data_IF_538656408258
#
_entry.id   IF_538656408258
#
_cell.length_a   1.000
_cell.length_b   1.000
_cell.length_c   1.000
_cell.angle_alpha   90.00
_cell.angle_beta   90.00
_cell.angle_gamma   90.00
#
_symmetry.space_group_name_H-M   'P 1'
#
loop_
_entity.id
_entity.type
_entity.pdbx_description
1 polymer ?
#
# COMPACT_ATOMS: atom_id res chain seq x y z
N UNK A 1 -13.32 -3.11 -14.60
CA UNK A 1 -14.07 -4.56 -14.62
C UNK A 1 -13.84 -5.26 -13.13
N UNK A 2 -15.24 -5.85 -12.79
CA UNK A 2 -15.36 -6.48 -11.39
C UNK A 2 -15.96 -7.68 -11.94
N UNK A 3 -15.74 -8.95 -11.40
CA UNK A 3 -16.18 -10.29 -11.02
C UNK A 3 -16.67 -11.01 -9.65
N UNK A 4 -17.61 -11.62 -9.55
CA UNK A 4 -17.52 -12.17 -8.40
C UNK A 4 -17.71 -14.26 -8.55
N UNK A 5 -16.85 -14.80 -7.73
CA UNK A 5 -17.00 -16.20 -7.76
C UNK A 5 -17.88 -16.45 -6.18
N UNK A 6 -17.76 -17.79 -6.03
CA UNK A 6 -17.54 -19.03 -4.78
C UNK A 6 -16.66 -20.00 -4.84
N UNK A 7 -15.81 -20.00 -3.98
CA UNK A 7 -14.63 -21.34 -4.23
C UNK A 7 -14.64 -22.39 -2.32
N UNK A 8 -14.85 -23.47 -3.00
CA UNK A 8 -15.19 -24.63 -1.92
C UNK A 8 -13.56 -24.36 -1.32
N UNK A 9 -13.96 -24.64 0.04
CA UNK A 9 -12.87 -25.09 1.30
C UNK A 9 -12.06 -26.57 0.66
N UNK A 10 -10.83 -26.65 0.66
CA UNK A 10 -10.33 -27.89 0.05
C UNK A 10 -10.62 -29.04 0.68
N UNK A 11 -11.59 -29.04 1.69
CA UNK A 11 -11.60 -30.52 2.88
C UNK A 11 -13.81 -29.81 2.92
N UNK A 12 -13.90 -28.97 2.39
CA UNK A 12 -15.41 -28.59 1.94
C UNK A 12 -16.56 -29.74 1.83
N UNK A 13 -16.30 -30.47 1.44
CA UNK A 13 -16.86 -31.67 0.42
C UNK A 13 -16.83 -32.75 1.17
N UNK A 14 -15.88 -33.03 2.70
CA UNK A 14 -15.31 -33.79 3.71
C UNK A 14 -16.46 -33.95 4.66
N UNK A 15 -17.37 -35.00 4.65
CA UNK A 15 -18.21 -34.80 5.82
C UNK A 15 -17.69 -34.81 7.68
N UNK A 16 -16.63 -35.25 7.22
CA UNK A 16 -15.88 -35.35 8.48
C UNK A 16 -14.76 -34.25 8.92
N UNK A 17 -14.89 -33.59 8.03
CA UNK A 17 -14.06 -32.54 7.98
C UNK A 17 -14.73 -30.82 9.35
N UNK A 18 -13.82 -30.50 9.81
CA UNK A 18 -14.31 -29.12 10.48
C UNK A 18 -14.71 -28.16 9.35
N UNK A 19 -13.91 -28.01 8.36
CA UNK A 19 -14.55 -27.27 6.83
C UNK A 19 -15.64 -27.63 6.03
N UNK A 20 -16.46 -28.90 6.95
CA UNK A 20 -17.62 -28.72 5.94
C UNK A 20 -18.53 -28.23 5.52
N UNK A 21 -18.61 -27.88 4.33
CA UNK A 21 -19.65 -26.24 3.74
C UNK A 21 -19.15 -25.37 3.89
N UNK A 22 -17.63 -25.07 4.25
CA UNK A 22 -17.00 -24.07 4.12
C UNK A 22 -16.17 -23.69 2.65
N UNK A 23 -15.98 -22.10 2.28
CA UNK A 23 -15.58 -21.70 1.32
C UNK A 23 -15.07 -20.36 0.96
N UNK A 24 -15.03 -19.75 0.01
CA UNK A 24 -14.30 -18.31 0.31
C UNK A 24 -15.98 -17.91 -1.14
N UNK A 25 -15.45 -16.36 -0.70
CA UNK A 25 -16.25 -15.30 -2.10
C UNK A 25 -15.15 -14.71 -2.50
N UNK A 26 -14.44 -15.05 -3.84
CA UNK A 26 -13.78 -14.13 -4.83
C UNK A 26 -14.00 -13.11 -5.45
N UNK A 27 -13.68 -11.73 -5.23
CA UNK A 27 -13.89 -10.91 -6.34
C UNK A 27 -12.65 -10.43 -6.97
N UNK A 28 -13.02 -10.74 -8.32
CA UNK A 28 -11.77 -9.97 -8.97
C UNK A 28 -11.71 -8.46 -9.61
N UNK A 29 -10.89 -7.71 -9.36
CA UNK A 29 -11.40 -6.27 -9.75
C UNK A 29 -9.82 -6.02 -10.81
N UNK A 30 -10.32 -5.27 -11.85
CA UNK A 30 -9.39 -4.93 -12.58
C UNK A 30 -9.44 -3.48 -12.80
N UNK A 31 -8.33 -2.73 -12.20
CA UNK A 31 -7.77 -1.54 -12.15
C UNK A 31 -7.97 -0.71 -13.44
N UNK A 32 -8.22 0.40 -13.37
CA UNK A 32 -7.98 1.00 -14.72
C UNK A 32 -6.68 1.58 -15.13
N UNK A 33 -6.52 1.38 -16.70
CA UNK A 33 -5.26 1.37 -16.96
C UNK A 33 -4.65 -0.19 -17.27
N UNK A 34 -5.01 -1.43 -16.70
CA UNK A 34 -4.95 -2.45 -16.88
C UNK A 34 -5.40 -3.08 -18.48
N UNK A 35 -4.77 -3.51 -19.24
CA UNK A 35 -5.36 -4.31 -20.35
C UNK A 35 -5.58 -6.11 -20.20
N UNK A 36 -6.72 -6.34 -20.05
CA UNK A 36 -7.12 -7.66 -19.55
C UNK A 36 -6.93 -8.61 -20.55
N UNK A 37 -6.64 -8.17 -21.92
CA UNK A 37 -6.17 -9.41 -23.25
C UNK A 37 -5.59 -10.43 -22.61
N UNK A 38 -4.70 -10.40 -21.68
CA UNK A 38 -3.84 -11.62 -21.93
C UNK A 38 -3.95 -12.32 -20.24
N UNK A 39 -4.73 -12.27 -19.63
CA UNK A 39 -4.74 -13.09 -18.21
C UNK A 39 -6.66 -13.20 -18.06
N UNK A 40 -7.38 -14.18 -18.30
CA UNK A 40 -8.61 -14.72 -17.75
C UNK A 40 -8.80 -14.46 -16.19
N UNK A 41 -9.79 -14.30 -16.06
CA UNK A 41 -10.30 -15.32 -14.68
C UNK A 41 -10.25 -17.25 -15.09
N UNK A 42 -9.94 -17.44 -14.09
CA UNK A 42 -9.64 -19.23 -14.08
C UNK A 42 -11.15 -19.59 -14.53
N UNK A 43 -11.72 -20.75 -15.76
CA UNK A 43 -12.30 -20.77 -15.76
C UNK A 43 -13.34 -21.67 -14.86
N UNK A 44 -12.52 -22.61 -14.58
CA UNK A 44 -12.97 -23.68 -13.60
C UNK A 44 -12.49 -23.73 -12.40
N UNK A 45 -13.39 -24.26 -11.37
CA UNK A 45 -12.65 -24.63 -9.61
C UNK A 45 -11.39 -25.19 -9.25
N UNK A 46 -11.30 -26.06 -9.94
CA UNK A 46 -9.97 -26.76 -9.88
C UNK A 46 -8.71 -25.80 -10.24
N UNK A 47 -8.71 -24.81 -11.08
CA UNK A 47 -7.94 -23.54 -11.39
C UNK A 47 -8.14 -22.38 -10.60
N UNK A 48 -8.36 -22.76 -9.47
CA UNK A 48 -8.92 -21.64 -8.33
C UNK A 48 -7.91 -22.08 -7.06
N UNK A 49 -6.96 -21.20 -6.67
CA UNK A 49 -6.57 -21.62 -5.40
C UNK A 49 -7.13 -20.95 -3.98
N UNK A 50 -8.01 -21.67 -2.90
CA UNK A 50 -8.11 -21.23 -1.96
C UNK A 50 -6.69 -20.32 -1.29
N UNK A 51 -7.44 -18.94 -0.82
CA UNK A 51 -6.97 -17.62 -0.92
C UNK A 51 -6.34 -17.21 0.77
N UNK A 52 -7.34 -18.14 1.02
CA UNK A 52 -7.36 -17.86 3.23
C UNK A 52 -6.26 -18.53 3.56
N UNK A 53 -5.28 -18.24 3.99
CA UNK A 53 -3.82 -18.97 4.40
C UNK A 53 -4.56 -19.83 5.85
N UNK A 54 -3.82 -20.97 6.03
CA UNK A 54 -4.06 -21.65 7.01
C UNK A 54 -2.85 -20.67 8.33
N UNK A 55 -3.97 -20.45 9.73
CA UNK A 55 -3.34 -19.26 10.58
C UNK A 55 -3.94 -20.17 12.29
N UNK A 56 -3.19 -19.43 13.51
CA UNK A 56 -3.65 -20.27 14.37
C UNK A 56 -5.42 -19.60 14.65
N UNK A 57 -5.29 -18.19 14.37
CA UNK A 57 -6.76 -17.66 14.22
C UNK A 57 -7.21 -18.04 12.68
N UNK A 58 -8.18 -18.40 12.60
CA UNK A 58 -8.37 -18.51 10.89
C UNK A 58 -8.64 -16.76 10.27
N UNK A 59 -7.84 -16.47 9.05
CA UNK A 59 -8.20 -15.33 8.56
C UNK A 59 -9.63 -15.46 7.85
N UNK A 60 -10.45 -14.51 7.63
CA UNK A 60 -11.56 -14.08 7.40
C UNK A 60 -11.53 -13.27 5.86
N UNK A 61 -10.10 -12.89 5.78
CA UNK A 61 -10.05 -11.92 4.17
C UNK A 61 -8.84 -12.10 3.58
N UNK A 62 -8.26 -12.15 2.69
CA UNK A 62 -7.44 -12.10 2.11
C UNK A 62 -7.45 -10.80 0.99
N UNK A 63 -6.26 -9.96 0.88
CA UNK A 63 -6.42 -9.13 0.19
C UNK A 63 -4.68 -9.31 -1.44
N UNK A 64 -5.41 -9.64 -2.35
CA UNK A 64 -3.91 -9.86 -2.72
C UNK A 64 -3.88 -8.63 -4.87
N UNK A 65 -2.76 -8.28 -4.23
CA UNK A 65 -2.30 -7.09 -5.26
C UNK A 65 -1.13 -7.83 -6.19
N UNK A 66 -1.61 -8.08 -7.73
CA UNK A 66 -0.37 -8.77 -8.32
C UNK A 66 0.85 -7.65 -8.56
N UNK A 67 2.11 -8.89 -8.75
CA UNK A 67 3.34 -8.54 -8.37
C UNK A 67 3.22 -7.36 -9.42
N UNK A 68 3.40 -7.64 -11.25
CA UNK A 68 3.30 -6.89 -12.09
C UNK A 68 2.77 -5.14 -12.01
N UNK A 69 1.18 -5.21 -11.45
CA UNK A 69 0.95 -3.67 -10.67
C UNK A 69 1.41 -3.47 -10.02
N UNK A 70 1.53 -4.12 -8.88
CA UNK A 70 2.40 -3.35 -8.33
C UNK A 70 3.92 -2.57 -8.13
N UNK A 71 4.77 -3.38 -8.71
CA UNK A 71 6.03 -2.55 -8.84
C UNK A 71 5.99 -2.00 -10.06
N UNK A 72 5.33 -1.86 -10.95
CA UNK A 72 4.82 -1.10 -12.38
C UNK A 72 4.33 0.50 -11.61
N UNK A 73 3.68 0.05 -10.63
CA UNK A 73 3.18 1.34 -9.73
C UNK A 73 3.98 2.05 -9.23
N UNK A 74 4.67 1.16 -7.82
CA UNK A 74 5.41 1.88 -7.29
C UNK A 74 6.92 2.32 -8.41
N UNK A 75 7.50 1.83 -9.76
CA UNK A 75 8.12 2.83 -10.22
C UNK A 75 8.00 4.08 -10.88
N UNK A 76 6.85 3.26 -11.92
CA UNK A 76 6.35 4.85 -12.71
C UNK A 76 5.99 5.77 -11.70
N UNK A 77 5.21 5.86 -10.47
CA UNK A 77 4.91 6.56 -9.88
C UNK A 77 5.76 7.08 -9.05
N UNK A 78 7.07 6.58 -8.34
CA UNK A 78 8.29 7.42 -7.52
C UNK A 78 8.79 8.25 -8.63
N UNK A 79 8.84 7.64 -9.97
CA UNK A 79 9.91 8.42 -10.85
C UNK A 79 9.18 9.85 -10.99
N UNK A 80 7.88 9.91 -11.57
CA UNK A 80 6.57 11.15 -11.54
C UNK A 80 6.60 11.92 -10.26
N UNK A 81 7.70 11.67 -9.33
CA UNK A 81 6.90 12.10 -7.70
C UNK A 81 8.70 13.32 -8.02
N UNK A 82 9.34 12.76 -8.66
CA UNK A 82 10.55 12.88 -9.15
C UNK A 82 10.66 14.97 -9.26
N UNK A 83 10.99 15.95 -8.42
CA UNK A 83 10.97 17.30 -8.97
C UNK A 83 12.77 17.28 -9.91
N UNK A 84 12.83 18.20 -11.09
CA UNK A 84 13.94 18.56 -11.73
C UNK A 84 14.47 17.25 -12.65
N UNK A 85 13.45 16.41 -13.15
CA UNK A 85 13.77 15.00 -14.00
C UNK A 85 13.97 16.43 -15.47
N UNK A 86 15.81 16.11 -15.92
CA UNK A 86 15.82 16.61 -17.05
C UNK A 86 15.63 15.53 -18.12
N UNK A 87 15.81 14.39 -18.23
CA UNK A 87 15.45 13.18 -19.30
C UNK A 87 14.18 12.32 -18.12
N UNK A 88 13.20 12.02 -18.79
CA UNK A 88 12.17 10.51 -18.09
C UNK A 88 12.99 9.89 -17.78
N UNK A 89 12.57 8.87 -16.79
CA UNK A 89 12.95 7.65 -16.42
C UNK A 89 12.41 6.37 -17.42
N UNK A 90 13.16 5.97 -17.90
CA UNK A 90 12.37 4.05 -18.84
C UNK A 90 13.61 3.43 -18.05
N UNK A 91 12.84 2.17 -18.31
CA UNK A 91 12.82 0.91 -17.98
C UNK A 91 12.85 -0.36 -18.57
N UNK A 92 12.99 -0.88 -18.66
CA UNK A 92 12.89 -2.42 -18.75
C UNK A 92 12.50 -3.40 -17.71
N UNK A 93 11.55 -4.21 -17.69
CA UNK A 93 11.64 -5.17 -17.32
C UNK A 93 11.55 -6.75 -17.22
N UNK A 94 12.72 -7.38 -16.12
CA UNK A 94 12.89 -8.27 -16.14
C UNK A 94 12.11 -9.52 -15.42
N UNK A 95 12.41 -11.37 -16.12
CA UNK A 95 11.27 -12.12 -16.06
C UNK A 95 10.17 -12.12 -16.84
N UNK A 96 11.16 -12.16 -17.96
CA UNK A 96 10.59 -13.06 -19.03
C UNK A 96 9.68 -12.13 -20.48
N UNK A 97 9.47 -12.49 -21.74
CA UNK A 97 9.02 -12.03 -23.26
C UNK A 97 8.04 -12.96 -23.08
N UNK A 98 7.62 -13.92 -22.05
CA UNK A 98 6.21 -14.70 -21.83
C UNK A 98 5.51 -15.00 -20.72
N UNK A 99 6.28 -14.07 -19.53
CA UNK A 99 5.96 -14.95 -18.14
C UNK A 99 5.25 -13.64 -17.36
N UNK A 100 4.46 -14.48 -16.30
CA UNK A 100 3.17 -13.65 -15.31
C UNK A 100 3.87 -12.72 -14.38
N UNK A 101 4.87 -13.11 -13.80
CA UNK A 101 5.62 -11.99 -12.99
C UNK A 101 6.74 -11.08 -13.42
N UNK A 102 6.90 -9.81 -12.38
CA UNK A 102 8.14 -9.08 -12.50
C UNK A 102 9.00 -8.74 -11.76
N UNK A 103 9.97 -9.61 -12.07
CA UNK A 103 11.29 -10.00 -11.16
C UNK A 103 12.53 -9.03 -10.90
N UNK A 104 12.19 -8.22 -11.39
CA UNK A 104 13.12 -7.13 -11.80
C UNK A 104 12.84 -5.84 -12.60
N UNK A 105 13.61 -4.57 -12.48
CA UNK A 105 13.35 -3.46 -13.16
C UNK A 105 15.11 -2.98 -13.58
N UNK A 106 15.36 -2.36 -14.74
CA UNK A 106 16.52 -2.35 -15.41
C UNK A 106 16.14 -0.85 -15.89
N UNK A 107 16.84 0.33 -15.32
CA UNK A 107 16.97 1.75 -16.04
C UNK A 107 17.70 1.32 -17.42
N UNK A 108 17.33 2.31 -18.52
CA UNK A 108 17.46 2.38 -19.70
C UNK A 108 17.30 3.59 -20.10
N UNK A 109 16.49 4.89 -19.58
CA UNK A 109 17.39 6.38 -19.63
C UNK A 109 16.64 6.91 -18.34
N UNK A 110 17.17 8.12 -18.01
CA UNK A 110 16.73 8.86 -17.05
C UNK A 110 17.88 9.64 -16.49
N UNK A 111 17.78 11.20 -16.35
CA UNK A 111 18.61 11.95 -15.86
C UNK A 111 18.13 13.06 -14.95
N UNK A 112 18.18 12.78 -13.60
CA UNK A 112 18.14 13.63 -12.31
C UNK A 112 19.20 15.42 -12.29
N UNK A 113 18.61 16.27 -12.40
CA UNK A 113 19.63 17.35 -11.65
C UNK A 113 19.34 17.85 -10.09
N UNK A 114 20.38 17.79 -9.36
CA UNK A 114 20.34 18.28 -8.38
C UNK A 114 21.19 19.39 -7.90
N UNK A 115 20.52 20.33 -7.42
CA UNK A 115 21.25 22.00 -7.12
C UNK A 115 22.17 21.57 -6.17
N UNK A 116 23.31 22.32 -5.91
CA UNK A 116 24.57 22.11 -5.56
C UNK A 116 24.83 23.75 -5.35
N UNK A 117 24.62 24.62 -4.40
CA UNK A 117 24.72 25.60 -3.94
C UNK A 117 24.75 26.19 -2.23
N UNK A 118 25.51 27.23 -2.08
CA UNK A 118 25.82 27.09 -0.35
C UNK A 118 26.97 28.25 0.40
N UNK A 119 27.17 28.36 0.87
CA UNK A 119 28.46 28.71 1.57
C UNK A 119 28.82 27.92 2.88
N UNK A 120 30.04 27.94 3.21
CA UNK A 120 30.42 28.08 4.75
C UNK A 120 31.16 29.26 5.26
N UNK A 121 31.66 29.09 6.59
CA UNK A 121 32.69 30.16 7.61
C UNK A 121 33.90 30.27 6.61
N UNK A 122 34.36 29.62 5.88
CA UNK A 122 35.97 29.54 4.70
C UNK A 122 35.30 30.05 3.43
N UNK A 123 34.10 29.75 3.09
CA UNK A 123 33.69 29.54 1.66
C UNK A 123 32.70 30.31 1.55
N UNK A 124 32.63 31.42 0.76
CA UNK A 124 31.79 32.46 0.61
C UNK A 124 30.66 31.85 -0.73
N UNK A 125 31.39 31.33 -1.48
CA UNK A 125 30.49 30.63 -2.61
C UNK A 125 31.12 29.14 -2.62
N UNK A 126 30.22 28.05 -3.08
CA UNK A 126 30.45 27.03 -3.68
C UNK A 126 28.79 27.10 -4.50
N UNK A 127 29.45 26.70 -5.72
CA UNK A 127 28.55 26.24 -6.44
C UNK A 127 28.36 25.24 -7.76
N UNK A 128 27.66 24.79 -8.00
CA UNK A 128 27.40 23.88 -8.68
C UNK A 128 26.23 24.19 -10.05
N UNK A 129 26.70 25.08 -11.05
CA UNK A 129 25.71 25.92 -11.67
C UNK A 129 25.02 25.21 -12.65
N UNK A 130 25.16 23.74 -13.07
CA UNK A 130 24.41 23.24 -13.46
C UNK A 130 23.81 21.99 -12.81
N UNK A 131 24.04 22.28 -11.67
CA UNK A 131 23.57 20.83 -10.48
C UNK A 131 24.57 19.69 -11.28
N UNK A 132 24.61 18.91 -9.57
CA UNK A 132 24.59 17.32 -10.22
C UNK A 132 23.91 16.74 -10.62
N UNK A 133 24.31 15.94 -11.98
CA UNK A 133 23.73 15.32 -13.16
C UNK A 133 23.92 13.96 -12.65
N UNK A 134 22.28 12.90 -11.69
CA UNK A 134 22.81 12.01 -11.79
C UNK A 134 21.98 11.26 -12.78
N UNK A 135 22.65 10.16 -13.56
CA UNK A 135 22.46 9.22 -14.12
C UNK A 135 21.40 8.00 -13.97
N UNK A 136 20.51 7.54 -14.70
CA UNK A 136 19.95 6.25 -14.14
C UNK A 136 20.38 5.00 -15.28
N UNK A 137 20.80 5.19 -16.30
CA UNK A 137 21.29 4.24 -17.34
C UNK A 137 22.68 4.83 -17.89
N UNK A 138 23.27 4.11 -18.61
CA UNK A 138 24.96 4.53 -18.97
C UNK A 138 24.11 5.57 -20.68
N UNK A 139 24.89 6.27 -20.33
CA UNK A 139 24.77 7.77 -21.40
C UNK A 139 25.91 7.09 -22.92
N UNK A 140 26.62 6.22 -22.68
CA UNK A 140 27.63 5.88 -23.76
C UNK A 140 28.03 4.63 -23.47
N UNK A 141 28.30 4.10 -24.87
CA UNK A 141 29.07 2.82 -24.46
C UNK A 141 30.58 2.10 -24.23
N UNK A 142 31.27 3.20 -23.39
CA UNK A 142 32.15 3.19 -22.52
C UNK A 142 32.01 2.91 -21.45
N UNK A 143 30.93 3.80 -20.79
CA UNK A 143 30.42 3.88 -19.29
C UNK A 143 29.69 2.51 -18.96
N UNK A 144 30.03 1.26 -18.18
CA UNK A 144 29.91 -0.07 -18.05
C UNK A 144 29.30 0.26 -16.95
N UNK A 145 29.69 1.32 -15.88
CA UNK A 145 29.48 1.37 -14.55
C UNK A 145 27.86 2.14 -13.93
N UNK A 146 27.37 3.08 -14.53
CA UNK A 146 26.51 3.75 -14.51
C UNK A 146 25.30 3.16 -14.68
N UNK A 147 24.43 2.70 -13.84
CA UNK A 147 22.98 2.02 -13.99
C UNK A 147 22.60 1.69 -12.34
N UNK A 148 21.04 1.46 -12.71
CA UNK A 148 19.72 1.66 -11.96
C UNK A 148 19.06 0.01 -11.86
N UNK A 149 18.94 -0.25 -10.77
CA UNK A 149 17.92 -1.46 -11.50
C UNK A 149 17.80 -1.74 -9.65
N UNK A 150 16.16 -2.09 -10.14
CA UNK A 150 15.81 -3.29 -8.73
C UNK A 150 15.64 -4.43 -9.10
N UNK A 151 15.53 -4.91 -8.02
CA UNK A 151 15.46 -6.36 -7.78
C UNK A 151 14.12 -7.04 -6.68
N UNK A 152 13.12 -7.89 -7.71
CA UNK A 152 12.16 -8.10 -6.80
C UNK A 152 12.65 -9.50 -6.36
N UNK A 153 12.42 -9.78 -4.83
CA UNK A 153 12.53 -11.22 -4.06
C UNK A 153 11.01 -11.38 -3.55
N UNK A 154 11.32 -12.74 -2.64
CA UNK A 154 10.10 -13.49 -2.09
C UNK A 154 9.70 -12.46 -1.21
N UNK A 155 10.38 -11.35 -0.27
CA UNK A 155 10.15 -10.21 0.52
C UNK A 155 10.60 -9.26 0.66
N UNK A 156 11.42 -9.03 -0.60
CA UNK A 156 12.46 -7.39 -0.62
C UNK A 156 12.01 -7.11 -2.13
N UNK A 157 12.21 -5.59 -2.06
CA UNK A 157 12.49 -4.55 -3.21
C UNK A 157 14.27 -4.47 -3.03
N UNK A 158 15.21 -4.73 -3.72
CA UNK A 158 16.52 -4.57 -3.78
C UNK A 158 16.74 -3.67 -4.32
N UNK A 159 17.34 -2.33 -4.06
CA UNK A 159 17.34 -1.33 -5.21
C UNK A 159 18.92 -1.24 -5.24
N UNK A 160 19.49 -0.91 -6.06
CA UNK A 160 20.88 -0.80 -6.33
C UNK A 160 20.90 0.53 -7.81
N UNK A 161 21.94 1.41 -7.23
CA UNK A 161 22.04 2.51 -8.01
C UNK A 161 23.30 3.18 -8.35
N UNK A 162 24.44 2.99 -9.24
CA UNK A 162 25.65 3.73 -9.25
C UNK A 162 25.77 4.55 -10.59
N UNK A 163 26.78 5.45 -10.68
CA UNK A 163 27.16 6.13 -11.65
C UNK A 163 28.36 7.02 -11.40
N UNK A 164 28.67 7.84 -12.25
CA UNK A 164 30.09 8.63 -12.33
C UNK A 164 29.54 9.94 -13.45
N UNK A 165 29.96 10.84 -12.65
CA UNK A 165 29.96 11.91 -13.66
C UNK A 165 30.91 13.35 -13.44
N UNK A 166 30.46 14.27 -14.22
CA UNK A 166 31.57 15.20 -14.39
C UNK A 166 30.12 16.52 -14.06
N UNK A 167 30.92 17.35 -13.07
CA UNK A 167 30.06 18.97 -13.50
C UNK A 167 31.04 20.15 -13.06
N UNK A 168 30.88 21.13 -14.20
CA UNK A 168 31.22 22.50 -13.31
C UNK A 168 31.31 23.03 -12.44
N UNK A 169 31.89 23.43 -11.36
CA UNK A 169 31.64 23.90 -9.92
C UNK A 169 33.07 25.19 -9.69
N UNK A 170 32.46 25.62 -8.95
CA UNK A 170 32.70 27.41 -9.04
C UNK A 170 32.96 27.19 -6.79
N UNK A 171 34.03 27.58 -6.41
CA UNK A 171 33.88 28.33 -5.06
C UNK A 171 34.86 29.72 -4.92
N UNK A 172 34.92 30.23 -3.93
CA UNK A 172 35.01 31.71 -3.82
C UNK A 172 35.69 31.48 -1.99
N UNK A 173 36.73 31.62 -1.34
CA UNK A 173 36.84 31.48 -0.23
C UNK A 173 36.68 32.83 0.38
N UNK A 174 36.31 33.30 1.41
CA UNK A 174 36.06 34.40 2.07
C UNK A 174 37.05 35.26 2.95
N UNK A 175 37.83 34.93 3.09
CA UNK A 175 39.12 35.49 3.71
C UNK A 175 40.63 35.53 2.60
N UNK A 176 41.69 36.32 2.13
CA UNK A 176 42.14 36.27 1.50
C UNK A 176 42.04 36.66 0.13
N UNK A 177 42.38 35.85 -1.00
CA UNK A 177 41.92 36.35 -2.10
C UNK A 177 40.41 35.95 -2.79
N UNK A 178 40.07 37.43 -3.37
CA UNK A 178 38.82 37.30 -3.45
C UNK A 178 38.48 36.28 -5.01
N UNK A 179 39.02 35.71 -5.80
CA UNK A 179 39.40 35.18 -6.74
C UNK A 179 38.09 34.08 -6.68
N UNK A 180 37.38 34.03 -7.61
CA UNK A 180 36.41 32.90 -8.02
C UNK A 180 37.42 31.96 -8.55
N UNK A 181 37.24 30.43 -8.02
CA UNK A 181 37.87 29.65 -8.74
C UNK A 181 36.81 29.14 -9.08
N UNK A 182 37.13 28.00 -10.69
CA UNK A 182 36.35 27.54 -10.96
C UNK A 182 37.42 26.01 -11.85
N UNK A 183 36.34 25.23 -12.48
CA UNK A 183 36.91 24.12 -13.13
C UNK A 183 35.87 22.99 -13.21
N UNK A 184 36.35 21.78 -13.43
CA UNK A 184 35.39 20.33 -13.33
C UNK A 184 35.43 19.69 -12.00
N UNK A 185 34.79 19.28 -11.34
CA UNK A 185 34.56 18.14 -10.50
C UNK A 185 33.92 16.70 -10.87
N UNK A 186 34.50 15.48 -10.75
CA UNK A 186 34.09 14.23 -11.13
C UNK A 186 33.82 13.50 -9.81
N UNK A 187 32.57 13.17 -9.99
CA UNK A 187 31.96 12.88 -8.74
C UNK A 187 31.24 11.28 -9.47
N UNK A 188 31.49 10.05 -8.06
CA UNK A 188 30.57 8.84 -8.17
C UNK A 188 29.84 8.70 -6.97
N UNK A 189 28.81 7.71 -7.57
CA UNK A 189 27.97 7.61 -6.15
C UNK A 189 27.29 5.73 -6.57
N UNK A 190 27.25 5.16 -5.24
CA UNK A 190 26.48 3.93 -5.07
C UNK A 190 25.69 4.05 -4.11
N UNK A 191 24.68 3.38 -4.14
CA UNK A 191 23.39 2.93 -3.44
C UNK A 191 22.98 2.06 -3.06
N UNK A 192 22.95 1.09 -2.37
CA UNK A 192 22.27 -0.19 -2.15
C UNK A 192 21.31 -0.33 -0.84
N UNK A 193 20.21 -1.18 -1.02
CA UNK A 193 19.02 -1.13 0.02
C UNK A 193 18.03 -2.18 -0.33
N UNK A 194 18.07 -2.86 0.61
CA UNK A 194 16.31 -3.51 0.90
C UNK A 194 15.62 -3.05 1.48
N UNK A 195 14.69 -3.05 0.68
CA UNK A 195 13.13 -2.72 1.30
C UNK A 195 11.97 -3.68 1.49
N UNK A 196 11.11 -3.84 2.57
CA UNK A 196 10.48 -4.92 3.02
C UNK A 196 8.76 -4.10 2.64
N UNK A 197 7.92 -4.51 2.34
CA UNK A 197 6.40 -4.58 2.59
C UNK A 197 5.82 -4.06 4.18
N UNK A 198 5.72 -3.31 4.62
CA UNK A 198 4.93 -2.44 5.90
C UNK A 198 3.37 -2.61 6.25
N UNK A 199 2.74 -3.29 6.61
CA UNK A 199 1.05 -3.10 7.11
C UNK A 199 1.97 -2.03 8.11
N UNK A 200 0.92 -0.71 8.30
CA UNK A 200 0.61 -0.44 10.11
C UNK A 200 -0.63 -1.07 10.54
N UNK A 201 -1.03 -1.27 11.44
CA UNK A 201 -1.86 -2.46 12.43
C UNK A 201 -2.63 -1.82 13.33
N UNK A 202 -1.91 -0.36 13.73
CA UNK A 202 -2.57 0.20 15.01
C UNK A 202 -2.38 1.59 14.28
N UNK A 203 -3.00 2.55 15.47
CA UNK A 203 -3.15 4.03 15.33
C UNK A 203 -4.11 4.32 13.64
N UNK A 204 -3.64 5.96 13.45
CA UNK A 204 -4.76 7.20 12.80
C UNK A 204 -4.30 6.30 11.20
N UNK A 205 -2.85 6.00 10.82
CA UNK A 205 -2.83 5.15 9.78
C UNK A 205 -2.84 3.79 9.66
N UNK A 206 -3.51 2.91 10.18
CA UNK A 206 -3.99 1.91 10.40
C UNK A 206 -4.49 1.04 8.98
N UNK A 207 -3.62 0.34 8.61
CA UNK A 207 -3.72 -0.36 7.29
C UNK A 207 -2.97 0.26 5.67
N UNK A 208 -2.17 1.53 6.14
CA UNK A 208 -1.12 2.01 5.10
C UNK A 208 -0.25 0.89 5.04
N UNK A 209 -0.26 0.96 3.60
CA UNK A 209 1.29 0.31 2.92
C UNK A 209 2.64 0.93 2.92
N UNK A 210 3.49 0.67 3.37
CA UNK A 210 4.62 1.64 3.38
C UNK A 210 5.68 0.61 2.95
N UNK A 211 6.97 1.31 2.28
CA UNK A 211 8.23 0.66 2.33
C UNK A 211 8.90 0.40 3.86
N UNK A 212 9.54 -0.39 4.03
CA UNK A 212 10.71 -0.78 5.18
C UNK A 212 12.43 -0.52 4.90
N UNK A 213 13.10 0.09 4.96
CA UNK A 213 14.39 -0.61 5.01
C UNK A 213 14.81 -1.65 5.88
N UNK A 214 15.11 -3.30 5.34
CA UNK A 214 15.55 -4.10 6.41
C UNK A 214 16.86 -3.61 7.01
N UNK A 215 17.67 -2.82 6.50
CA UNK A 215 19.00 -3.34 7.10
C UNK A 215 19.70 -1.19 6.71
N UNK A 216 20.27 -0.71 7.46
CA UNK A 216 20.96 0.49 6.78
C UNK A 216 21.79 0.68 5.52
N UNK A 217 20.87 1.57 4.64
CA UNK A 217 21.73 1.45 3.25
C UNK A 217 23.11 1.85 2.98
N UNK A 218 23.74 0.67 2.16
CA UNK A 218 24.82 1.03 1.66
C UNK A 218 24.71 1.75 0.69
N UNK A 219 25.85 3.64 1.51
CA UNK A 219 25.91 4.66 0.54
C UNK A 219 27.25 5.33 0.43
N UNK A 220 27.44 4.98 -0.88
CA UNK A 220 29.60 5.69 -0.91
C UNK A 220 29.19 6.68 -1.89
N UNK A 221 29.43 7.82 -2.08
CA UNK A 221 30.14 8.73 -2.00
C UNK A 221 31.19 9.49 -2.64
N UNK A 222 31.78 9.93 -3.45
CA UNK A 222 33.37 10.49 -3.73
C UNK A 222 33.23 11.46 -4.94
N UNK A 223 33.82 12.95 -4.41
CA UNK A 223 33.85 13.47 -5.68
C UNK A 223 35.77 13.67 -5.44
N UNK A 224 36.28 13.94 -7.00
CA UNK A 224 37.69 14.93 -6.74
C UNK A 224 37.40 15.81 -7.75
N UNK A 225 37.91 17.28 -7.65
CA UNK A 225 38.33 17.87 -8.53
C UNK A 225 39.08 17.55 -9.97
N UNK A 226 39.24 18.38 -10.99
CA UNK A 226 40.31 18.16 -12.05
C UNK A 226 41.57 18.55 -11.74
N UNK A 227 42.66 18.62 -12.44
CA UNK A 227 43.94 19.04 -12.68
C UNK A 227 43.86 20.77 -12.32
N UNK A 228 43.07 21.43 -13.41
CA UNK A 228 42.77 22.90 -13.59
C UNK A 228 42.48 23.65 -12.16
N UNK A 229 41.32 23.02 -11.11
CA UNK A 229 40.31 23.01 -9.88
C UNK A 229 42.00 23.02 -9.01
N UNK A 230 42.24 21.52 -8.95
CA UNK A 230 43.22 21.29 -8.26
C UNK A 230 44.42 22.37 -7.69
N UNK A 231 45.11 22.80 -8.98
CA UNK A 231 46.30 23.53 -8.99
C UNK A 231 45.63 25.18 -8.95
N UNK A 232 44.61 25.23 -9.29
CA UNK A 232 44.69 26.90 -9.06
C UNK A 232 43.36 27.00 -7.59
N UNK A 233 43.20 26.16 -6.98
CA UNK A 233 42.42 26.41 -5.79
C UNK A 233 43.05 26.97 -4.35
N UNK A 234 44.68 27.16 -4.51
CA UNK A 234 45.14 28.06 -3.56
C UNK A 234 45.65 27.52 -2.63
N UNK A 235 44.89 27.01 -2.29
CA UNK A 235 44.32 26.64 -0.12
C UNK A 235 43.85 25.35 -0.12
N UNK A 236 44.92 23.97 0.09
CA UNK A 236 44.10 22.70 0.15
C UNK A 236 43.37 22.67 0.67
N UNK A 237 43.25 23.37 2.19
CA UNK A 237 41.90 23.15 2.97
C UNK A 237 40.39 23.67 2.37
N UNK A 238 40.96 24.51 1.49
CA UNK A 238 39.40 25.37 1.06
C UNK A 238 39.13 24.57 0.29
N UNK A 239 39.58 23.65 -0.74
CA UNK A 239 38.85 22.28 -1.99
C UNK A 239 38.88 21.62 -1.25
N UNK A 240 39.36 21.24 -0.11
CA UNK A 240 39.01 19.49 1.24
C UNK A 240 37.35 20.28 1.11
N UNK A 241 37.02 21.64 2.27
CA UNK A 241 36.01 22.22 2.35
C UNK A 241 34.86 21.59 1.32
N UNK A 242 35.02 22.30 0.56
CA UNK A 242 34.60 22.60 -1.18
C UNK A 242 33.95 20.68 -1.78
N UNK A 243 35.22 20.16 -1.65
CA UNK A 243 34.92 18.76 -2.27
C UNK A 243 34.28 18.13 -0.82
N UNK A 244 34.41 18.07 0.32
CA UNK A 244 33.59 17.37 1.45
C UNK A 244 32.29 18.31 1.47
N UNK A 245 31.61 19.61 1.20
CA UNK A 245 30.35 20.01 0.63
C UNK A 245 29.70 19.29 -0.05
N UNK A 246 29.97 19.31 -1.05
CA UNK A 246 29.62 18.79 -2.70
C UNK A 246 29.53 16.88 -2.18
N UNK A 247 30.18 16.51 -1.61
CA UNK A 247 29.94 14.86 -0.96
C UNK A 247 28.72 14.75 -0.19
N UNK A 248 28.77 15.31 0.86
CA UNK A 248 27.73 15.31 1.52
C UNK A 248 26.52 16.20 1.39
N UNK A 249 26.01 16.66 0.29
CA UNK A 249 25.09 16.98 -0.68
C UNK A 249 24.48 16.09 -1.72
N UNK A 250 25.54 15.41 -2.34
CA UNK A 250 25.49 14.33 -3.38
C UNK A 250 24.92 13.42 -2.17
N UNK A 251 25.02 12.82 -1.31
CA UNK A 251 24.85 11.76 -0.38
C UNK A 251 23.16 11.73 0.33
N UNK A 252 22.96 13.15 0.53
CA UNK A 252 21.58 13.55 1.49
C UNK A 252 20.55 13.66 -0.17
N UNK A 253 20.79 13.73 -1.05
CA UNK A 253 19.91 14.03 -2.05
C UNK A 253 19.76 12.37 -3.07
N UNK A 254 20.87 11.71 -2.75
CA UNK A 254 20.77 10.49 -3.58
C UNK A 254 19.64 9.29 -2.32
N UNK A 255 19.64 9.43 -1.23
CA UNK A 255 18.83 9.03 0.23
C UNK A 255 17.40 10.09 -0.02
N UNK A 256 17.28 11.17 -0.34
CA UNK A 256 15.68 11.99 -0.48
C UNK A 256 15.34 11.47 -1.69
N UNK A 257 16.02 11.01 -2.96
CA UNK A 257 15.66 10.28 -4.16
C UNK A 257 15.14 9.38 -4.20
N UNK A 258 15.70 8.20 -3.71
CA UNK A 258 14.96 7.08 -3.08
C UNK A 258 14.00 7.39 -2.29
N UNK A 259 14.23 7.88 -1.29
CA UNK A 259 12.70 7.60 -0.43
C UNK A 259 11.83 8.40 -1.11
N UNK A 260 11.84 9.34 -1.60
CA UNK A 260 10.30 9.64 -2.46
C UNK A 260 10.07 8.68 -3.45
N UNK A 261 11.00 8.02 -3.85
CA UNK A 261 10.34 6.96 -5.09
C UNK A 261 9.79 5.89 -4.09
N UNK A 262 10.54 5.67 -3.00
CA UNK A 262 9.68 4.12 -2.34
C UNK A 262 8.45 4.78 -1.64
N UNK A 263 8.64 6.22 -1.42
CA UNK A 263 7.58 6.99 -0.35
C UNK A 263 5.83 6.70 -1.15
N UNK A 264 5.90 6.48 -2.31
CA UNK A 264 4.59 6.26 -2.97
C UNK A 264 3.86 5.32 -2.89
N UNK A 265 4.45 4.11 -2.10
CA UNK A 265 3.92 2.72 -1.26
C UNK A 265 2.78 3.13 -0.39
N UNK A 266 2.75 4.43 0.78
CA UNK A 266 1.40 4.85 1.43
C UNK A 266 1.15 5.41 0.42
N UNK A 267 0.43 5.75 -1.14
CA UNK A 267 -0.72 5.84 -1.67
C UNK A 267 -1.36 4.42 -2.14
N UNK A 268 -0.85 3.41 -1.91
CA UNK A 268 -1.52 2.25 -1.64
C UNK A 268 -1.53 1.54 -0.61
N UNK A 269 -3.35 2.69 -0.28
CA UNK A 269 -4.12 1.92 0.89
C UNK A 269 -5.28 0.95 0.76
N UNK A 270 -4.83 -0.06 1.43
CA UNK A 270 -5.89 -1.68 1.05
C UNK A 270 -6.95 -1.19 1.47
N UNK A 271 -6.90 0.23 2.69
CA UNK A 271 -8.42 0.10 3.10
C UNK A 271 -9.53 0.63 1.96
N UNK A 272 -8.70 1.78 1.34
CA UNK A 272 -9.47 2.38 0.23
C UNK A 272 -10.14 1.24 -0.68
N UNK A 273 -9.55 0.77 -1.13
CA UNK A 273 -9.37 -0.80 -1.99
C UNK A 273 -11.02 -1.71 -1.39
N UNK A 274 -10.63 -1.71 0.32
CA UNK A 274 -12.03 -2.01 0.65
C UNK A 274 -13.09 -1.28 0.34
N UNK A 275 -13.13 0.17 0.62
CA UNK A 275 -14.10 1.06 0.71
C UNK A 275 -14.99 1.34 -0.35
N UNK A 276 -14.59 0.25 -1.59
CA UNK A 276 -15.17 -0.26 -2.88
C UNK A 276 -16.29 -1.38 -2.35
N UNK A 277 -15.74 -2.18 -1.71
CA UNK A 277 -16.41 -3.70 -1.36
C UNK A 277 -17.30 -3.02 -0.14
N UNK A 278 -17.03 -2.10 0.69
CA UNK A 278 -17.85 -2.26 2.04
C UNK A 278 -17.74 -0.84 2.01
N UNK A 279 -19.39 -0.30 2.02
CA UNK A 279 -19.64 1.57 1.93
C UNK A 279 -19.35 1.66 3.56
N UNK A 280 -18.60 0.91 4.57
CA UNK A 280 -18.49 1.33 5.86
C UNK A 280 -17.40 1.28 6.19
N UNK A 281 -16.60 1.53 4.97
CA UNK A 281 -14.57 2.03 5.84
C UNK A 281 -13.66 1.37 6.16
N UNK A 282 -12.90 1.88 7.03
CA UNK A 282 -11.76 0.74 7.40
C UNK A 282 -12.81 -0.06 8.89
N UNK A 283 -13.97 -0.23 9.03
CA UNK A 283 -14.28 -0.94 10.13
C UNK A 283 -15.05 -2.44 8.98
N UNK A 284 -14.70 -2.88 8.22
CA UNK A 284 -15.34 -3.63 7.56
C UNK A 284 -14.25 -4.94 7.21
N UNK A 285 -12.99 -4.57 6.65
CA UNK A 285 -11.45 -5.47 6.49
C UNK A 285 -10.60 -4.97 6.52
N UNK A 286 -9.77 -5.49 7.57
CA UNK A 286 -8.76 -5.37 8.00
C UNK A 286 -7.57 -6.05 8.26
N UNK A 287 -6.55 -5.95 6.91
CA UNK A 287 -5.59 -6.82 6.72
C UNK A 287 -4.64 -6.62 8.19
N UNK A 288 -3.90 -7.62 8.70
CA UNK A 288 -3.31 -7.61 9.67
C UNK A 288 -1.82 -8.30 9.36
N UNK A 289 -1.82 -8.56 8.47
CA UNK A 289 -0.03 -9.43 8.11
C UNK A 289 -0.35 -8.75 6.50
N UNK A 290 1.44 -8.89 5.94
CA UNK A 290 1.54 -8.22 4.59
C UNK A 290 2.94 -9.63 4.29
N UNK A 291 2.81 -10.02 2.97
CA UNK A 291 3.43 -10.67 2.54
C UNK A 291 3.77 -11.00 0.99
N UNK A 292 4.81 -10.64 0.60
CA UNK A 292 5.11 -10.44 -0.69
C UNK A 292 6.17 -11.63 -1.83
N UNK A 293 5.88 -12.68 -1.69
CA UNK A 293 6.19 -14.20 -2.24
C UNK A 293 6.14 -13.88 -4.03
N UNK A 294 6.17 -12.85 -4.74
CA UNK A 294 5.48 -12.04 -6.18
C UNK A 294 4.41 -11.72 -5.78
N UNK A 295 3.40 -11.69 -5.92
CA UNK A 295 1.85 -11.12 -5.48
C UNK A 295 1.79 -10.28 -4.10
N UNK A 296 1.69 -9.41 -3.61
CA UNK A 296 1.29 -9.00 -2.71
C UNK A 296 0.13 -9.70 -1.51
N UNK A 297 -0.04 -10.19 -0.67
CA UNK A 297 -0.82 -11.29 -0.35
C UNK A 297 -1.04 -10.25 1.20
N UNK A 298 -2.51 -9.91 1.52
CA UNK A 298 -2.66 -9.08 2.95
C UNK A 298 -3.81 -9.73 3.41
N UNK A 299 -3.63 -11.13 4.30
CA UNK A 299 -4.30 -11.59 4.87
C UNK A 299 -4.57 -10.80 6.41
N UNK A 300 -6.56 -11.07 7.22
CA UNK A 300 -7.24 -10.29 7.87
C UNK A 300 -8.33 -10.49 8.26
N UNK A 301 -8.93 -9.75 8.56
CA UNK A 301 -10.16 -10.18 9.23
C UNK A 301 -11.21 -9.55 8.74
N UNK A 302 -12.06 -9.98 7.99
CA UNK A 302 -14.13 -8.80 8.10
C UNK A 302 -13.87 -8.44 9.17
N UNK A 303 -14.90 -7.09 9.34
CA UNK A 303 -15.53 -6.66 10.69
C UNK A 303 -14.74 -7.49 11.97
N UNK A 304 -13.18 -7.06 12.15
CA UNK A 304 -13.52 -7.73 13.73
C UNK A 304 -14.40 -6.78 14.85
N UNK A 305 -14.68 -5.42 14.87
CA UNK A 305 -15.94 -5.17 15.64
C UNK A 305 -17.25 -6.22 15.41
N UNK A 306 -17.27 -7.09 14.49
CA UNK A 306 -18.61 -8.43 14.51
C UNK A 306 -17.96 -9.24 14.99
N UNK A 307 -16.61 -9.87 15.23
CA UNK A 307 -16.28 -10.97 16.06
C UNK A 307 -16.24 -11.00 17.03
N UNK A 308 -16.27 -10.07 18.18
CA UNK A 308 -16.62 -10.28 19.70
C UNK A 308 -17.18 -10.88 20.35
N UNK A 309 -19.03 -11.12 19.32
CA UNK A 309 -19.67 -11.40 20.19
C UNK A 309 -20.90 -11.90 18.55
N UNK A 310 -21.70 -12.52 18.93
CA UNK A 310 -23.25 -13.10 18.65
C UNK A 310 -24.38 -12.53 18.40
N UNK A 311 -25.14 -12.27 17.99
CA UNK A 311 -26.86 -12.32 17.92
C UNK A 311 -27.57 -13.57 17.84
N UNK A 312 -28.04 -13.93 19.04
CA UNK A 312 -28.76 -14.85 18.25
C UNK A 312 -30.52 -14.83 18.52
N UNK A 313 -31.52 -15.10 17.93
CA UNK A 313 -31.66 -15.29 16.37
C UNK A 313 -30.53 -14.84 15.43
N UNK A 314 -29.85 -15.13 14.43
CA UNK A 314 -28.87 -14.23 13.84
C UNK A 314 -30.00 -13.72 12.55
N UNK A 315 -31.32 -14.57 11.92
CA UNK A 315 -32.08 -14.44 11.36
C UNK A 315 -33.84 -14.65 12.03
N UNK A 316 -34.69 -13.88 11.71
CA UNK A 316 -36.13 -14.30 12.03
C UNK A 316 -36.94 -13.59 11.70
N UNK A 317 -38.17 -14.49 11.51
CA UNK A 317 -39.52 -13.48 11.11
C UNK A 317 -40.56 -13.68 12.45
N UNK A 318 -41.25 -11.96 12.73
CA UNK A 318 -41.99 -11.36 13.32
C UNK A 318 -43.05 -11.10 12.87
N UNK A 319 -44.37 -11.64 13.28
CA UNK A 319 -45.80 -10.40 12.59
C UNK A 319 -45.53 -8.88 13.09
N UNK A 320 -46.24 -8.31 12.26
CA UNK A 320 -46.15 -6.72 12.58
C UNK A 320 -47.19 -6.81 13.80
N UNK A 321 -46.34 -5.89 14.97
CA UNK A 321 -46.81 -6.00 16.64
C UNK A 321 -46.39 -6.50 17.42
N UNK A 322 -45.89 -8.01 16.63
CA UNK A 322 -45.50 -8.90 17.25
C UNK A 322 -43.72 -8.63 17.99
N UNK A 323 -43.64 -9.34 19.21
CA UNK A 323 -42.19 -9.00 19.79
C UNK A 323 -41.02 -9.93 19.50
N UNK A 324 -40.01 -10.25 19.69
CA UNK A 324 -39.04 -11.30 19.70
C UNK A 324 -38.19 -10.67 20.67
N UNK A 325 -37.13 -11.24 21.36
CA UNK A 325 -36.05 -11.40 22.37
C UNK A 325 -34.74 -11.52 21.96
N UNK A 326 -34.01 -10.85 21.69
CA UNK A 326 -32.58 -11.25 20.91
C UNK A 326 -31.36 -11.66 22.14
N UNK A 327 -30.52 -12.35 22.16
CA UNK A 327 -29.63 -12.68 22.72
C UNK A 327 -28.29 -12.79 22.18
N UNK A 328 -27.05 -12.43 22.90
CA UNK A 328 -25.52 -12.54 22.47
C UNK A 328 -24.87 -13.66 23.13
N UNK A 329 -23.79 -13.88 22.59
CA UNK A 329 -22.85 -14.90 22.71
C UNK A 329 -22.15 -14.46 24.07
N UNK A 330 -22.28 -13.41 24.45
CA UNK A 330 -21.48 -13.11 25.98
C UNK A 330 -22.07 -13.38 27.26
N UNK A 331 -23.04 -14.33 27.07
CA UNK A 331 -23.68 -14.26 28.33
C UNK A 331 -24.93 -13.41 29.21
N UNK A 332 -25.80 -13.82 29.92
CA UNK A 332 -26.42 -13.02 30.76
C UNK A 332 -26.04 -11.49 31.81
N UNK A 333 -26.71 -10.67 31.46
CA UNK A 333 -25.97 -10.02 31.88
C UNK A 333 -24.40 -8.58 31.18
N UNK A 334 -24.54 -9.07 30.00
CA UNK A 334 -23.55 -8.00 29.09
C UNK A 334 -24.20 -7.10 29.00
N UNK A 335 -23.87 -5.68 28.65
CA UNK A 335 -24.55 -4.43 28.77
C UNK A 335 -23.98 -3.98 27.27
N UNK A 336 -25.40 -4.39 26.61
CA UNK A 336 -25.03 -3.93 25.37
C UNK A 336 -26.20 -3.32 24.92
N UNK A 337 -26.10 -2.32 23.56
CA UNK A 337 -27.17 -1.16 23.83
C UNK A 337 -28.10 -2.03 22.17
N UNK A 338 -28.93 -1.76 21.71
CA UNK A 338 -30.03 -2.42 20.81
C UNK A 338 -30.50 -1.25 19.91
N UNK A 339 -30.43 -1.85 18.83
CA UNK A 339 -31.22 -0.23 17.74
C UNK A 339 -31.73 -1.42 16.27
N UNK A 340 -32.41 -0.69 16.40
CA UNK A 340 -33.12 -0.82 14.74
C UNK A 340 -33.14 -0.54 13.61
N UNK A 341 -33.14 -0.18 12.29
CA UNK A 341 -32.98 0.57 10.82
C UNK A 341 -33.45 -0.06 10.07
N UNK A 342 -34.02 0.67 9.39
CA UNK A 342 -35.46 0.24 7.85
C UNK A 342 -33.44 -0.43 7.06
N UNK A 343 -34.03 -1.06 5.91
CA UNK A 343 -33.08 -1.43 5.29
C UNK A 343 -32.82 -0.19 4.34
N UNK A 344 -31.49 -0.24 3.07
CA UNK A 344 -31.42 0.61 2.63
C UNK A 344 -32.51 0.92 1.13
N UNK A 345 -33.46 2.41 1.48
CA UNK A 345 -34.44 2.15 0.28
C UNK A 345 -36.09 2.23 1.16
N UNK A 346 -36.05 1.94 2.29
CA UNK A 346 -37.05 2.23 3.51
C UNK A 346 -37.02 3.09 3.99
N UNK A 347 -36.23 4.18 4.05
CA UNK A 347 -35.85 5.33 4.62
C UNK A 347 -36.81 6.40 4.96
N UNK A 348 -37.76 6.23 6.32
CA UNK A 348 -38.79 6.98 6.79
C UNK A 348 -39.47 6.36 6.92
N UNK A 349 -39.77 4.84 6.93
CA UNK A 349 -40.83 3.32 7.49
C UNK A 349 -40.44 3.61 8.79
N UNK A 350 -41.96 3.03 9.48
CA UNK A 350 -41.35 2.30 10.87
C UNK A 350 -40.95 1.05 10.81
N UNK A 351 -39.78 1.57 11.50
CA UNK A 351 -39.03 0.32 11.85
C UNK A 351 -38.67 -0.87 13.02
N UNK A 352 -39.97 -0.20 13.92
CA UNK A 352 -40.24 -0.55 15.31
C UNK A 352 -39.15 0.06 16.51
N UNK A 353 -39.03 -1.08 17.70
CA UNK A 353 -38.41 -0.24 18.43
C UNK A 353 -37.84 -1.22 19.35
N UNK A 354 -36.98 -0.72 20.37
CA UNK A 354 -36.21 -1.81 21.39
C UNK A 354 -36.77 -1.47 22.45
N UNK A 355 -37.26 -2.02 23.31
CA UNK A 355 -36.86 -2.19 25.27
C UNK A 355 -35.77 -3.60 25.54
N UNK A 356 -34.31 -2.54 26.23
CA UNK A 356 -33.65 -3.45 26.60
C UNK A 356 -33.34 -4.34 25.62
N UNK A 357 -33.66 -5.95 25.12
CA UNK A 357 -33.28 -6.72 24.27
C UNK A 357 -34.17 -6.92 23.68
N UNK A 358 -35.36 -6.67 23.95
CA UNK A 358 -36.95 -6.96 23.15
C UNK A 358 -36.92 -6.42 21.98
N UNK A 359 -37.05 -6.55 20.77
CA UNK A 359 -37.38 -6.11 19.43
C UNK A 359 -39.38 -5.67 19.69
N UNK A 360 -39.74 -4.86 19.07
CA UNK A 360 -41.17 -4.71 19.45
C UNK A 360 -41.40 -4.41 17.59
N UNK A 361 -42.27 -4.92 16.38
CA UNK A 361 -42.01 -4.95 15.43
C UNK A 361 -43.27 -4.01 15.02
N UNK A 362 -43.35 -2.88 14.21
CA UNK A 362 -44.31 -1.74 13.58
C UNK A 362 -45.68 -2.75 14.03
N UNK A 363 -46.44 -1.57 14.08
CA UNK A 363 -48.35 -1.99 13.91
C UNK A 363 -48.20 -2.61 12.62
N UNK A 364 -49.18 -3.49 11.60
CA UNK A 364 -49.73 -4.16 10.72
C UNK A 364 -50.26 -2.53 9.94
N UNK A 365 -50.49 -2.11 10.68
CA UNK A 365 -51.35 -0.42 9.64
C UNK A 365 -49.94 0.18 8.76
N UNK A 366 -48.64 0.36 9.82
CA UNK A 366 -47.42 0.80 9.11
C UNK A 366 -46.44 -0.02 8.29
N UNK A 367 -46.76 -1.17 8.33
CA UNK A 367 -46.08 -2.09 7.06
C UNK A 367 -46.46 -1.81 5.87
N UNK A 368 -45.83 -1.30 4.78
CA UNK A 368 -46.66 -0.99 3.92
C UNK A 368 -46.77 -1.92 2.63
N UNK A 369 -46.17 -3.07 2.73
CA UNK A 369 -45.46 -4.18 2.02
C UNK A 369 -45.87 -5.17 2.32
N UNK A 370 -46.21 -6.29 1.70
CA UNK A 370 -46.45 -8.05 2.59
C UNK A 370 -45.20 -8.68 3.14
N UNK A 371 -44.26 -7.58 2.75
CA UNK A 371 -43.35 -8.12 4.24
C UNK A 371 -42.53 -6.92 4.06
N UNK A 372 -42.00 -7.10 5.39
CA UNK A 372 -40.73 -5.10 5.38
C UNK A 372 -39.05 -6.18 6.22
N UNK A 373 -38.66 -5.79 5.92
CA UNK A 373 -37.08 -6.23 6.57
C UNK A 373 -36.67 -5.25 7.40
N UNK A 374 -35.68 -5.12 8.08
CA UNK A 374 -34.91 -4.29 9.29
C UNK A 374 -33.90 -4.91 9.64
N UNK A 375 -33.16 -4.13 10.05
CA UNK A 375 -31.45 -4.63 10.75
C UNK A 375 -31.79 -4.50 11.87
N UNK A 376 -31.55 -5.11 12.68
CA UNK A 376 -31.04 -5.32 14.42
C UNK A 376 -29.82 -5.17 14.50
N UNK A 377 -29.42 -4.10 15.29
CA UNK A 377 -27.56 -3.95 16.06
C UNK A 377 -27.63 -3.98 16.88
N UNK A 378 -26.79 -4.75 18.34
CA UNK A 378 -26.67 -4.91 19.36
C UNK A 378 -24.88 -4.30 19.19
N UNK A 379 -25.08 -3.06 20.36
CA UNK A 379 -23.39 -2.80 19.83
C UNK A 379 -22.95 -2.42 21.62
N UNK A 380 -21.88 -2.54 22.17
CA UNK A 380 -20.59 -2.80 22.95
C UNK A 380 -19.32 -1.99 22.21
N UNK A 381 -19.27 -0.95 23.18
CA UNK A 381 -17.61 -0.11 22.74
C UNK A 381 -17.92 0.13 21.41
N UNK A 382 -16.90 -0.02 20.55
CA UNK A 382 -16.57 -0.32 19.35
C UNK A 382 -17.32 -1.43 18.54
N UNK A 383 -17.43 -2.64 19.30
CA UNK A 383 -17.88 -3.55 18.51
C UNK A 383 -19.50 -3.78 18.36
N UNK A 384 -20.26 -4.32 17.11
CA UNK A 384 -21.27 -4.58 16.91
C UNK A 384 -21.62 -5.71 16.44
N UNK A 385 -23.04 -6.25 16.55
CA UNK A 385 -23.62 -7.68 15.86
C UNK A 385 -24.51 -7.03 15.27
N UNK A 386 -25.38 -7.95 14.28
CA UNK A 386 -26.53 -7.45 13.44
C UNK A 386 -27.08 -8.61 12.90
N UNK A 387 -28.62 -9.10 13.37
CA UNK A 387 -29.52 -9.64 13.16
C UNK A 387 -30.34 -8.87 11.94
N UNK A 388 -30.94 -9.73 11.13
CA UNK A 388 -32.03 -9.83 10.25
C UNK A 388 -33.84 -10.20 10.63
N UNK A 389 -34.42 -9.15 10.17
CA UNK A 389 -36.00 -9.11 10.93
C UNK A 389 -37.06 -8.80 9.68
N UNK A 390 -37.49 -10.37 9.42
CA UNK A 390 -38.36 -10.31 8.42
C UNK A 390 -40.02 -10.06 9.16
N UNK A 391 -40.62 -8.86 8.70
CA UNK A 391 -41.72 -8.69 9.46
C UNK A 391 -43.42 -9.08 8.44
N UNK A 392 -44.19 -9.86 8.80
CA UNK A 392 -45.29 -10.41 7.84
C UNK A 392 -46.59 -9.49 8.36
N UNK A 393 -47.38 -8.97 7.69
CA UNK A 393 -48.69 -9.13 7.98
C UNK A 393 -49.93 -9.81 8.39
N UNK A 394 -49.82 -11.38 8.14
CA UNK A 394 -50.70 -12.57 9.12
C UNK A 394 -50.20 -13.42 9.71
N UNK A 395 -51.03 -14.07 10.47
CA UNK A 395 -50.65 -15.53 11.59
C UNK A 395 -49.76 -16.10 10.49
N UNK A 396 -48.81 -16.73 10.88
CA UNK A 396 -47.78 -17.65 11.11
C UNK A 396 -48.61 -19.01 11.62
N UNK A 397 -49.55 -19.88 10.56
CA UNK A 397 -49.73 -21.51 11.14
C UNK A 397 -48.42 -21.84 10.76
N UNK A 398 -48.30 -22.95 12.05
CA UNK A 398 -47.42 -23.48 12.17
C UNK A 398 -47.24 -25.01 10.92
#
# INVERSE_FOLDING_TARGET
KFWVRTHAAPLAKVRASDQYGEGEVLLFVTMKGSNNSDAGIPADDENMHYLLPDAVTPYTMNLLLGNKFLIKRLVSFGFERLERVIEPFKATYTGGEGETFVTGIQATAGLLSIPVEGDTDVLEIIEFPQGLLLNFSSSSDEDDFTNFKVKASDETLDFEWFGLAKAPATFKVRSGSQQTRSGMVSYRWEYKASYAFHLETAGDNIGQLTLKLRAKPSLRSKMWPDQALAANAGHPFALELFINFGEQALAEHLEKTIETIVGVATEIDAFRLNGLLFRSGKESAQPSVVRFPGDLTLPGYLAPARTEFEIEPNETLVEAGGKRTFETTLGAGASVTWSVANLPGDEGEDCGSFTSNEYTAPAASAVLRSGKKVIVTATRGTSYSKALVSITKGEFRP
#
